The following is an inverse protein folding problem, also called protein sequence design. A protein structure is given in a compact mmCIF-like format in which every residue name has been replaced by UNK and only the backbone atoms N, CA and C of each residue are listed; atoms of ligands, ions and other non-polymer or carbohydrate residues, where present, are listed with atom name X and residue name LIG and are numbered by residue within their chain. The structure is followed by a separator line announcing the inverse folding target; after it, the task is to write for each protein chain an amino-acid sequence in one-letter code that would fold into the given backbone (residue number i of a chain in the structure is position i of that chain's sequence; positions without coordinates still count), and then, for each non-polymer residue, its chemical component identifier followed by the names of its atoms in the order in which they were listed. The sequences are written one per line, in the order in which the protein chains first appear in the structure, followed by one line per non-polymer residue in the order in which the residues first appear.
data_IF_780172647516
#
_entry.id   IF_780172647516
#
_cell.length_a   1.000
_cell.length_b   1.000
_cell.length_c   1.000
_cell.angle_alpha   90.00
_cell.angle_beta   90.00
_cell.angle_gamma   90.00
#
_symmetry.space_group_name_H-M   'P 1'
#
loop_
_entity.id
_entity.type
_entity.pdbx_description
1 polymer ?
#
# COMPACT_ATOMS: atom_id res chain seq x y z
N UNK A 1 -0.32 4.40 13.12
CA UNK A 1 0.53 3.90 11.98
C UNK A 1 1.03 2.45 11.65
N UNK A 2 1.07 2.16 10.58
CA UNK A 2 1.14 0.42 10.89
C UNK A 2 2.68 0.09 11.07
N UNK A 3 3.18 -0.54 11.65
CA UNK A 3 4.09 -1.21 12.02
C UNK A 3 4.08 -2.66 12.52
N UNK A 4 5.12 -3.55 12.12
CA UNK A 4 5.24 -4.52 13.28
C UNK A 4 5.25 -4.74 14.70
N UNK A 5 4.69 -5.02 15.84
CA UNK A 5 4.97 -5.19 17.03
C UNK A 5 6.54 -5.73 17.85
N UNK A 6 6.99 -6.85 16.67
CA UNK A 6 8.35 -7.27 16.84
C UNK A 6 9.12 -7.95 15.93
N UNK A 7 9.82 -7.70 15.68
CA UNK A 7 10.76 -8.59 14.38
C UNK A 7 11.89 -9.06 14.91
N UNK A 8 11.66 -10.38 14.59
CA UNK A 8 13.51 -11.28 14.47
C UNK A 8 14.21 -10.55 14.39
N UNK A 9 14.75 -10.20 13.38
CA UNK A 9 15.84 -9.05 12.87
C UNK A 9 15.66 -7.02 12.74
N UNK A 10 16.51 -6.88 13.06
CA UNK A 10 16.51 -5.03 12.88
C UNK A 10 16.37 -4.55 11.97
N UNK A 11 17.68 -5.17 11.14
CA UNK A 11 18.16 -4.70 9.52
C UNK A 11 18.15 -5.87 8.84
N UNK A 12 17.34 -5.49 7.86
CA UNK A 12 16.94 -6.39 6.58
C UNK A 12 17.57 -6.24 5.71
N UNK A 13 18.25 -6.98 4.48
CA UNK A 13 18.68 -6.34 3.07
C UNK A 13 17.55 -5.57 2.18
N UNK A 14 18.06 -5.10 1.42
CA UNK A 14 17.06 -4.19 0.50
C UNK A 14 16.25 -4.79 -0.19
N UNK A 15 14.66 -5.08 -0.54
CA UNK A 15 14.64 -6.06 -1.24
C UNK A 15 14.38 -5.62 -2.65
N UNK A 16 14.26 -6.25 -3.32
CA UNK A 16 14.40 -5.96 -4.85
C UNK A 16 12.49 -6.01 -5.61
N UNK A 17 12.74 -5.00 -6.46
CA UNK A 17 11.34 -4.64 -7.55
C UNK A 17 11.31 -5.30 -8.37
N UNK A 18 11.84 -6.30 -8.56
CA UNK A 18 11.75 -6.79 -10.29
C UNK A 18 10.25 -8.16 -10.54
N UNK A 19 9.60 -8.26 -11.44
CA UNK A 19 8.68 -9.75 -11.61
C UNK A 19 6.78 -9.10 -11.18
N UNK A 20 6.32 -9.56 -11.19
CA UNK A 20 5.15 -9.26 -11.16
C UNK A 20 4.62 -9.91 -9.53
N UNK A 21 3.76 -9.27 -8.80
CA UNK A 21 2.81 -9.93 -7.41
C UNK A 21 2.81 -11.17 -7.54
N UNK A 22 3.44 -12.24 -6.24
CA UNK A 22 3.22 -13.38 -5.97
C UNK A 22 1.88 -13.83 -6.03
N UNK A 23 1.25 -13.25 -5.14
CA UNK A 23 -0.39 -13.42 -4.97
C UNK A 23 -1.37 -11.84 -4.20
N UNK A 24 -2.30 -12.23 -3.83
CA UNK A 24 -3.58 -10.73 -3.24
C UNK A 24 -3.29 -10.28 -4.66
N UNK A 25 -3.68 -10.36 -5.89
CA UNK A 25 -4.23 -10.42 -6.86
C UNK A 25 -5.46 -9.89 -7.45
N UNK A 26 -6.27 -10.76 -6.95
CA UNK A 26 -7.59 -10.65 -6.93
C UNK A 26 -8.61 -9.45 -5.59
N UNK A 27 -9.45 -9.36 -6.01
CA UNK A 27 -10.32 -9.11 -4.45
C UNK A 27 -10.85 -9.68 -3.98
N UNK A 28 -10.76 -9.98 -2.37
CA UNK A 28 -11.45 -11.18 -1.39
C UNK A 28 -12.42 -10.46 -0.44
N UNK A 29 -12.19 -9.67 -0.45
CA UNK A 29 -13.06 -8.63 0.58
C UNK A 29 -14.55 -7.76 0.22
N UNK A 30 -13.78 -6.43 -0.55
CA UNK A 30 -14.58 -5.55 -1.07
C UNK A 30 -15.14 -6.01 -2.36
N UNK A 31 -16.37 -4.81 -2.87
CA UNK A 31 -16.61 -4.99 -4.21
C UNK A 31 -15.98 -4.19 -5.17
N UNK A 32 -15.27 -3.63 -4.58
CA UNK A 32 -13.91 -2.34 -6.03
C UNK A 32 -12.49 -2.77 -5.03
N UNK A 33 -11.14 -2.02 -5.82
CA UNK A 33 -10.06 -1.86 -5.03
C UNK A 33 -9.21 -1.45 -5.69
N UNK A 34 -8.24 -1.33 -5.13
CA UNK A 34 -6.89 -0.12 -5.96
C UNK A 34 -6.10 -1.54 -6.21
N UNK A 35 -5.58 -1.72 -7.84
CA UNK A 35 -4.19 -2.83 -8.32
C UNK A 35 -3.16 -1.46 -8.52
N UNK A 36 -1.82 -2.41 -7.70
CA UNK A 36 -0.71 -1.99 -8.49
C UNK A 36 0.12 -1.77 -10.08
N UNK A 37 0.40 -1.20 -10.61
CA UNK A 37 0.58 -1.11 -12.21
C UNK A 37 1.71 -0.98 -12.44
N UNK A 38 2.26 -0.52 -11.31
CA UNK A 38 4.16 -0.67 -11.52
C UNK A 38 4.60 -0.93 -9.68
N UNK A 39 5.91 -1.38 -9.78
CA UNK A 39 6.79 -1.46 -8.23
C UNK A 39 6.77 -0.75 -7.75
N UNK A 40 6.74 -0.19 -6.62
CA UNK A 40 7.12 0.66 -5.39
C UNK A 40 7.53 0.12 -4.37
N UNK A 41 8.01 0.80 -3.05
CA UNK A 41 7.71 0.70 -1.79
C UNK A 41 7.16 1.67 -1.40
N UNK A 42 5.81 1.20 -0.94
CA UNK A 42 4.54 1.83 -0.14
C UNK A 42 5.49 2.30 1.42
N UNK A 43 5.41 3.57 1.61
CA UNK A 43 5.37 3.67 3.38
C UNK A 43 4.58 3.85 4.16
N UNK A 44 4.14 3.03 5.39
CA UNK A 44 3.47 3.03 6.00
C UNK A 44 2.30 4.53 6.26
N UNK A 45 2.98 5.51 6.10
CA UNK A 45 2.53 7.08 6.11
C UNK A 45 1.82 7.31 4.86
N UNK A 46 2.19 6.83 3.52
CA UNK A 46 1.48 6.42 2.29
C UNK A 46 0.23 5.67 2.65
N UNK A 47 -0.12 4.53 2.92
CA UNK A 47 -0.78 3.62 3.57
C UNK A 47 -1.77 4.57 4.22
N UNK A 48 -1.31 5.44 5.43
CA UNK A 48 -2.61 5.92 6.14
C UNK A 48 -3.15 7.05 5.29
N UNK A 49 -2.27 7.83 4.70
CA UNK A 49 -3.05 8.85 4.10
C UNK A 49 -4.03 8.53 3.06
N UNK A 50 -3.66 7.15 2.43
CA UNK A 50 -4.31 6.73 1.12
C UNK A 50 -5.81 6.10 2.38
N UNK A 51 -5.72 5.76 2.84
CA UNK A 51 -7.03 5.03 4.00
C UNK A 51 -7.62 6.20 4.66
N UNK A 52 -7.40 7.22 4.83
CA UNK A 52 -7.71 8.49 5.23
C UNK A 52 -8.60 9.58 4.38
N UNK A 53 -7.49 9.47 3.10
CA UNK A 53 -8.19 9.76 1.56
C UNK A 53 -9.48 9.16 1.72
N UNK A 54 -9.78 7.88 1.43
CA UNK A 54 -11.25 7.11 1.34
C UNK A 54 -11.92 7.34 2.03
N UNK A 55 -11.65 7.55 3.63
CA UNK A 55 -12.49 7.24 4.83
C UNK A 55 -13.23 8.49 4.90
N UNK A 56 -12.82 9.56 4.62
CA UNK A 56 -12.96 10.70 4.83
C UNK A 56 -13.91 11.36 3.63
N UNK A 57 -14.10 10.57 2.19
CA UNK A 57 -14.58 10.88 1.05
C UNK A 57 -15.94 10.12 1.19
N UNK A 58 -15.83 8.79 1.82
CA UNK A 58 -17.45 8.17 1.93
C UNK A 58 -17.69 8.08 3.28
N UNK A 59 -17.38 9.31 4.21
CA UNK A 59 -17.43 10.43 5.54
C UNK A 59 -17.81 9.00 6.72
N UNK A 60 -17.39 7.95 6.56
CA UNK A 60 -17.12 6.82 7.24
C UNK A 60 -18.13 5.52 7.09
N UNK A 61 -19.36 5.94 5.87
CA UNK A 61 -19.98 4.99 5.05
C UNK A 61 -19.05 3.50 4.57
N UNK A 62 -19.24 2.44 4.70
CA UNK A 62 -19.27 1.44 4.28
C UNK A 62 -17.99 0.67 5.18
N UNK A 63 -17.43 -0.22 4.06
CA UNK A 63 -16.34 -0.56 4.77
C UNK A 63 -14.73 -0.63 3.97
N UNK A 64 -13.84 -0.36 4.49
CA UNK A 64 -12.29 -0.49 3.64
C UNK A 64 -11.29 -1.39 4.38
N UNK A 65 -10.67 -2.09 3.48
CA UNK A 65 -9.59 -3.24 3.35
C UNK A 65 -8.29 -2.66 3.26
N UNK A 66 -7.51 -2.64 4.15
CA UNK A 66 -6.37 -2.75 3.65
C UNK A 66 -5.34 -4.01 3.94
N UNK A 67 -5.03 -4.48 2.27
CA UNK A 67 -4.37 -5.67 2.16
C UNK A 67 -3.02 -5.97 1.86
N UNK A 68 -2.21 -4.49 2.25
CA UNK A 68 -0.39 -4.89 2.42
C UNK A 68 -0.48 -4.16 3.80
N UNK A 69 0.61 -4.83 4.53
CA UNK A 69 1.15 -4.64 5.58
C UNK A 69 2.88 -3.85 5.28
N UNK A 70 3.10 -2.51 6.44
CA UNK A 70 4.64 -2.38 5.65
C UNK A 70 5.18 -3.50 7.31
N UNK A 71 6.09 -4.48 6.71
CA UNK A 71 6.75 -5.23 7.35
C UNK A 71 8.42 -5.07 7.18
N UNK A 72 8.61 -4.15 5.89
CA UNK A 72 9.99 -4.07 5.87
C UNK A 72 10.71 -3.02 6.41
N UNK A 73 11.95 -3.25 7.59
CA UNK A 73 12.71 -2.16 7.63
C UNK A 73 13.22 -1.60 6.57
N UNK A 74 13.18 -0.50 6.10
CA UNK A 74 14.44 0.47 4.79
C UNK A 74 14.99 1.03 5.72
N UNK A 75 16.83 1.56 5.93
CA UNK A 75 17.66 2.20 6.79
C UNK A 75 18.19 3.58 5.29
N UNK A 76 18.24 4.57 6.17
CA UNK A 76 19.02 5.47 6.09
C UNK A 76 20.54 5.58 6.57
N UNK A 77 21.80 6.20 5.64
CA UNK A 77 22.63 6.53 6.58
C UNK A 77 22.26 8.07 6.83
N UNK A 78 23.15 8.26 7.76
CA UNK A 78 22.67 9.92 8.63
C UNK A 78 23.40 10.48 7.36
N UNK A 79 22.91 12.08 7.38
CA UNK A 79 23.31 12.78 6.79
C UNK A 79 24.62 13.26 6.80
N UNK A 80 25.51 14.04 6.07
CA UNK A 80 27.30 14.68 6.34
C UNK A 80 27.88 13.53 6.50
N UNK A 81 27.24 12.05 6.94
CA UNK A 81 28.39 10.76 7.11
C UNK A 81 29.13 10.33 6.18
N UNK A 82 30.20 9.66 6.05
CA UNK A 82 31.09 9.23 4.71
C UNK A 82 30.48 7.58 4.48
N UNK A 83 30.44 7.57 3.04
CA UNK A 83 30.24 5.73 3.33
C UNK A 83 31.50 5.07 4.19
N UNK A 84 30.69 3.96 4.21
CA UNK A 84 31.73 3.08 5.15
C UNK A 84 30.67 2.42 6.46
N UNK A 85 31.20 2.18 7.44
CA UNK A 85 30.67 2.19 9.13
C UNK A 85 29.75 1.70 9.25
N UNK A 86 29.49 0.16 8.59
CA UNK A 86 28.29 -0.76 8.43
C UNK A 86 26.84 0.54 8.26
N UNK A 87 25.98 -0.45 8.05
CA UNK A 87 24.22 -0.16 7.78
C UNK A 87 23.84 0.87 8.75
N UNK A 88 22.93 1.50 7.83
CA UNK A 88 22.60 3.05 8.48
C UNK A 88 21.38 2.14 10.01
N UNK A 89 20.45 3.47 10.19
CA UNK A 89 19.65 3.07 11.05
C UNK A 89 18.34 2.58 10.50
N UNK A 90 17.22 2.11 10.78
CA UNK A 90 15.91 1.56 10.33
C UNK A 90 15.62 3.14 10.43
N UNK A 91 14.57 3.45 9.52
CA UNK A 91 13.55 5.15 9.62
C UNK A 91 12.74 4.67 8.72
N UNK A 92 11.85 3.87 7.86
CA UNK A 92 10.56 3.25 7.41
C UNK A 92 10.23 2.13 7.14
N UNK A 93 9.34 1.85 7.60
CA UNK A 93 8.64 0.34 7.57
C UNK A 93 8.19 0.84 5.96
N UNK A 94 8.42 -0.48 5.72
CA UNK A 94 7.58 -0.20 4.12
C UNK A 94 6.74 -1.73 3.48
N UNK A 95 6.02 -1.55 3.07
CA UNK A 95 5.42 -2.58 2.01
C UNK A 95 6.19 -3.02 0.46
N UNK A 96 6.91 -3.72 0.41
CA UNK A 96 7.15 -3.96 -0.71
C UNK A 96 5.92 -4.66 -1.99
N UNK A 97 5.99 -3.65 -2.81
CA UNK A 97 4.54 -3.82 -3.81
C UNK A 97 5.29 -4.05 -5.55
N UNK A 98 4.46 -5.40 -5.87
CA UNK A 98 4.66 -5.51 -7.15
C UNK A 98 3.85 -5.34 -8.20
N UNK A 99 3.65 -5.02 -9.22
CA UNK A 99 2.69 -5.16 -10.44
C UNK A 99 1.24 -6.14 -9.64
N UNK A 100 0.23 -5.69 -10.09
CA UNK A 100 -1.09 -6.99 -9.68
C UNK A 100 -1.32 -6.72 -8.87
N UNK A 101 -0.67 -6.56 -7.57
CA UNK A 101 -1.02 -6.82 -6.14
C UNK A 101 -2.16 -5.04 -5.91
N UNK A 102 -3.30 -5.64 -5.16
CA UNK A 102 -4.50 -5.65 -4.99
C UNK A 102 -3.41 -5.05 -3.54
N UNK A 103 -4.11 -3.51 -2.86
CA UNK A 103 -3.48 -2.51 -2.10
C UNK A 103 -4.75 -2.09 -1.03
N UNK A 104 -5.83 -2.08 -1.50
CA UNK A 104 -6.87 -1.40 -0.97
C UNK A 104 -8.34 -2.09 -1.29
N UNK A 105 -8.68 -2.53 -0.82
CA UNK A 105 -10.72 -2.78 -0.88
C UNK A 105 -11.61 -2.32 -0.46
N UNK A 106 -12.55 -1.86 -1.03
CA UNK A 106 -13.78 -1.09 -0.14
C UNK A 106 -15.22 -1.77 -0.69
N UNK A 107 -16.15 -1.37 -0.01
CA UNK A 107 -17.66 -2.11 -0.06
C UNK A 107 -18.55 -1.46 0.78
N UNK A 108 -19.41 -1.60 0.39
CA UNK A 108 -20.65 -1.19 0.88
C UNK A 108 -21.16 0.36 1.19
N UNK A 109 -20.74 0.63 0.11
CA UNK A 109 -21.07 2.35 -1.06
C UNK A 109 -21.43 1.89 -2.57
N UNK A 110 -22.02 2.92 -3.31
CA UNK A 110 -22.18 3.19 -4.55
C UNK A 110 -20.97 3.03 -5.31
N UNK A 111 -21.48 2.89 -6.64
CA UNK A 111 -20.08 2.91 -7.63
C UNK A 111 -19.01 3.99 -7.65
N UNK A 112 -20.02 4.74 -8.15
CA UNK A 112 -19.71 6.29 -8.31
C UNK A 112 -19.03 6.78 -6.82
N UNK A 113 -19.57 6.40 -5.61
CA UNK A 113 -19.22 7.02 -4.49
C UNK A 113 -17.13 6.17 -4.41
N UNK A 114 -17.46 4.88 -4.74
CA UNK A 114 -16.05 4.15 -4.19
C UNK A 114 -15.34 4.26 -5.46
N UNK A 115 -15.45 4.49 -6.88
CA UNK A 115 -14.48 5.43 -7.76
C UNK A 115 -13.53 6.49 -7.33
N UNK A 116 -14.49 7.43 -6.92
CA UNK A 116 -13.85 8.82 -6.94
C UNK A 116 -12.98 8.49 -5.32
N UNK A 117 -13.70 7.79 -4.48
CA UNK A 117 -12.32 7.58 -2.94
C UNK A 117 -11.28 6.98 -3.72
N UNK A 118 -11.14 5.97 -4.58
CA UNK A 118 -10.40 5.44 -4.59
C UNK A 118 -9.50 5.95 -5.87
N UNK A 119 -10.02 6.78 -6.40
CA UNK A 119 -8.64 7.97 -7.31
C UNK A 119 -8.40 8.75 -6.01
N UNK A 120 -8.81 9.23 -5.34
CA UNK A 120 -8.33 10.53 -4.32
C UNK A 120 -7.38 9.93 -3.27
N UNK A 121 -7.60 8.40 -3.37
CA UNK A 121 -6.31 7.14 -2.58
C UNK A 121 -5.31 7.04 -3.58
N UNK A 122 -5.50 6.91 -4.35
CA UNK A 122 -4.44 6.30 -5.79
C UNK A 122 -3.49 7.60 -5.85
N UNK A 123 -3.37 9.21 -5.56
CA UNK A 123 -3.38 10.13 -5.79
C UNK A 123 -1.91 9.89 -4.46
N UNK A 124 -2.67 9.62 -3.50
CA UNK A 124 -1.19 9.15 -2.60
C UNK A 124 -0.33 8.53 -2.57
N UNK A 125 -0.14 7.52 -3.53
CA UNK A 125 0.20 6.13 -3.86
C UNK A 125 1.58 6.63 -4.34
N UNK A 126 2.55 6.15 -4.52
CA UNK A 126 4.10 6.33 -5.07
C UNK A 126 4.41 5.83 -7.11
N UNK A 127 3.41 5.54 -7.19
CA UNK A 127 2.87 4.01 -8.25
C UNK A 127 1.92 4.66 -8.81
N UNK A 128 2.19 4.16 -10.65
CA UNK A 128 0.29 3.91 -11.56
C UNK A 128 -0.67 2.98 -10.48
N UNK A 129 -1.48 3.39 -10.58
CA UNK A 129 -2.80 2.54 -9.93
C UNK A 129 -3.61 2.14 -10.73
N UNK A 130 -4.71 1.13 -10.79
CA UNK A 130 -5.92 1.32 -11.70
C UNK A 130 -6.59 0.71 -10.34
N UNK A 131 -8.05 1.40 -10.58
CA UNK A 131 -9.43 0.68 -9.99
C UNK A 131 -9.90 -0.63 -10.90
N UNK A 132 -9.97 -1.36 -9.59
CA UNK A 132 -10.63 -2.88 -10.33
C UNK A 132 -11.97 -3.05 -9.79
N UNK A 133 -12.97 -4.01 -10.38
CA UNK A 133 -14.04 -3.98 -9.86
C UNK A 133 -14.21 -5.57 -9.68
N UNK A 134 -15.22 -6.25 -8.47
CA UNK A 134 -15.22 -7.63 -8.46
C UNK A 134 -15.87 -8.44 -9.53
N UNK A 135 -15.60 -9.04 -10.36
CA UNK A 135 -16.37 -9.82 -11.40
C UNK A 135 -17.41 -10.51 -11.14
N UNK A 136 -18.80 -10.20 -11.38
CA UNK A 136 -19.83 -10.61 -11.03
C UNK A 136 -20.72 -9.12 -10.09
N UNK A 137 -20.19 -8.14 -10.31
CA UNK A 137 -20.79 -6.94 -9.74
C UNK A 137 -21.25 -6.20 -11.02
N UNK A 138 -22.62 -5.39 -11.11
CA UNK A 138 -23.04 -4.96 -12.87
C UNK A 138 -22.36 -4.34 -12.97
N UNK A 139 -21.82 -4.26 -14.55
CA UNK A 139 -21.21 -3.37 -15.36
C UNK A 139 -22.48 -2.53 -15.98
#
# INVERSE_FOLDING_TARGET
MLIPKRTKYRKQHRPDRHGMSKGGNEINFGDFAIQAMAPAYVTNRQIEAARIAMTRYIKRGGKVWITIFPDRPLTKHPLGARMGSGKGTPEFWIANVHPGRVMFEIGGVSEDVAREALRRAIDKLPMKCRVIAREGGDI
#
